data_IF_881508723260
#
_entry.id   IF_881508723260
#
_cell.length_a   1.000
_cell.length_b   1.000
_cell.length_c   1.000
_cell.angle_alpha   90.00
_cell.angle_beta   90.00
_cell.angle_gamma   90.00
#
_symmetry.space_group_name_H-M   'P 1'
#
loop_
_entity.id
_entity.type
_entity.pdbx_description
1 polymer ?
#
# COMPACT_ATOMS: atom_id res chain seq x y z
N UNK A 1 -26.19 -65.70 -70.66
CA UNK A 1 -25.64 -64.14 -71.46
C UNK A 1 -25.10 -63.71 -70.03
N UNK A 2 -23.93 -64.11 -69.65
CA UNK A 2 -23.54 -63.18 -68.13
C UNK A 2 -23.09 -62.17 -68.53
N UNK A 3 -23.47 -60.75 -67.90
CA UNK A 3 -22.79 -59.41 -68.04
C UNK A 3 -21.83 -59.43 -66.72
N UNK A 4 -20.65 -59.26 -66.87
CA UNK A 4 -19.63 -58.87 -66.28
C UNK A 4 -19.86 -57.30 -65.62
N UNK A 5 -20.14 -57.29 -64.16
CA UNK A 5 -19.67 -55.90 -63.80
C UNK A 5 -18.69 -55.89 -63.31
N UNK A 6 -17.54 -54.73 -64.19
CA UNK A 6 -16.27 -54.25 -63.46
C UNK A 6 -16.77 -53.25 -62.74
N UNK A 7 -16.47 -53.60 -61.57
CA UNK A 7 -16.28 -52.66 -60.35
C UNK A 7 -14.89 -51.71 -60.75
N UNK A 8 -14.85 -50.71 -61.02
CA UNK A 8 -13.87 -49.90 -61.50
C UNK A 8 -13.68 -49.16 -60.20
N UNK A 9 -12.54 -49.80 -59.62
CA UNK A 9 -12.11 -49.46 -58.39
C UNK A 9 -11.36 -47.71 -58.73
N UNK A 10 -11.76 -46.96 -58.04
CA UNK A 10 -11.24 -45.22 -57.79
C UNK A 10 -9.77 -45.64 -57.37
N UNK A 11 -8.97 -45.53 -57.60
CA UNK A 11 -7.60 -45.72 -56.94
C UNK A 11 -7.73 -44.51 -56.07
N UNK A 12 -7.67 -44.59 -54.86
CA UNK A 12 -7.22 -43.35 -53.80
C UNK A 12 -5.90 -43.45 -53.94
N UNK A 13 -5.91 -42.49 -54.64
CA UNK A 13 -4.17 -41.65 -54.95
C UNK A 13 -4.06 -41.32 -53.23
N UNK A 14 -3.05 -41.34 -52.63
CA UNK A 14 -2.79 -41.38 -51.26
C UNK A 14 -1.52 -40.24 -51.83
N UNK A 15 -1.83 -39.56 -50.57
CA UNK A 15 -0.80 -38.11 -50.27
C UNK A 15 0.36 -38.87 -50.81
N UNK A 16 0.90 -38.17 -51.52
CA UNK A 16 3.08 -37.99 -51.26
C UNK A 16 3.44 -38.36 -50.28
N UNK A 17 4.43 -39.28 -48.89
CA UNK A 17 4.93 -39.12 -48.17
C UNK A 17 5.67 -37.83 -48.08
N UNK A 18 6.25 -37.15 -48.84
CA UNK A 18 6.88 -35.74 -49.26
C UNK A 18 6.15 -35.09 -48.46
N UNK A 19 4.60 -35.06 -49.24
CA UNK A 19 3.68 -33.95 -48.70
C UNK A 19 3.07 -34.10 -47.03
N UNK A 20 2.76 -35.11 -46.69
CA UNK A 20 2.50 -35.69 -45.62
C UNK A 20 3.42 -35.04 -44.41
N UNK A 21 5.19 -35.60 -45.21
CA UNK A 21 5.36 -35.21 -43.87
C UNK A 21 5.98 -33.45 -43.52
N UNK A 22 5.68 -33.26 -44.57
CA UNK A 22 5.57 -30.93 -44.66
C UNK A 22 4.09 -30.44 -43.94
N UNK A 23 3.51 -31.47 -43.99
CA UNK A 23 2.31 -30.83 -43.42
C UNK A 23 2.25 -31.27 -42.04
N UNK A 24 3.03 -32.68 -41.27
CA UNK A 24 3.17 -33.34 -40.05
C UNK A 24 4.41 -32.25 -39.56
N UNK A 25 5.55 -31.75 -40.31
CA UNK A 25 6.24 -30.44 -39.53
C UNK A 25 5.85 -29.26 -39.22
N UNK A 26 4.89 -28.76 -40.18
CA UNK A 26 4.04 -27.54 -40.13
C UNK A 26 3.50 -27.40 -39.35
N UNK A 27 2.44 -28.57 -39.02
CA UNK A 27 1.60 -28.55 -37.60
C UNK A 27 2.05 -28.92 -36.36
N UNK A 28 3.33 -29.31 -36.31
CA UNK A 28 4.38 -29.76 -34.92
C UNK A 28 4.56 -28.17 -34.88
N UNK A 29 5.42 -27.25 -35.71
CA UNK A 29 5.77 -26.59 -35.65
C UNK A 29 5.07 -25.23 -35.00
N UNK A 30 3.31 -25.55 -35.69
CA UNK A 30 2.38 -25.03 -35.36
C UNK A 30 1.83 -24.41 -33.54
N UNK A 31 2.03 -26.37 -33.49
CA UNK A 31 1.55 -26.67 -31.81
C UNK A 31 2.64 -26.42 -31.12
N UNK A 32 3.90 -26.32 -31.60
CA UNK A 32 4.72 -25.90 -30.48
C UNK A 32 5.01 -24.68 -29.78
N UNK A 33 4.55 -23.41 -31.04
CA UNK A 33 4.57 -21.88 -31.66
C UNK A 33 3.52 -21.73 -30.15
N UNK A 34 2.51 -22.40 -30.11
CA UNK A 34 1.08 -21.68 -29.54
C UNK A 34 1.39 -22.34 -28.04
N UNK A 35 2.02 -23.37 -27.98
CA UNK A 35 2.68 -23.84 -26.25
C UNK A 35 3.87 -22.76 -25.62
N UNK A 36 4.54 -22.49 -26.38
CA UNK A 36 5.73 -21.43 -26.42
C UNK A 36 5.03 -20.09 -25.75
N UNK A 37 3.94 -19.38 -26.58
CA UNK A 37 2.81 -18.72 -26.28
C UNK A 37 2.43 -18.62 -24.77
N UNK A 38 2.07 -19.72 -24.84
CA UNK A 38 0.91 -20.10 -23.84
C UNK A 38 2.28 -20.34 -22.18
N UNK A 39 3.30 -20.97 -22.35
CA UNK A 39 4.33 -20.99 -21.43
C UNK A 39 4.65 -19.89 -21.15
N UNK A 40 5.02 -19.02 -21.84
CA UNK A 40 5.52 -17.78 -21.44
C UNK A 40 4.45 -16.63 -20.94
N UNK A 41 3.40 -16.84 -20.99
CA UNK A 41 1.97 -15.96 -20.85
C UNK A 41 1.84 -16.54 -19.25
N UNK A 42 2.50 -17.79 -19.05
CA UNK A 42 1.85 -18.48 -17.27
C UNK A 42 3.23 -18.24 -17.06
N UNK A 43 4.70 -18.14 -16.79
CA UNK A 43 5.50 -17.64 -16.63
C UNK A 43 5.54 -15.96 -16.54
N UNK A 44 5.44 -15.07 -17.13
CA UNK A 44 5.19 -14.07 -16.58
C UNK A 44 3.92 -13.80 -15.55
N UNK A 45 3.00 -14.32 -15.73
CA UNK A 45 1.86 -13.99 -14.94
C UNK A 45 2.54 -15.03 -13.33
N UNK A 46 3.00 -15.93 -13.11
CA UNK A 46 3.66 -16.56 -12.20
C UNK A 46 4.70 -15.15 -11.71
N UNK A 47 5.55 -15.10 -12.51
CA UNK A 47 6.29 -13.72 -12.07
C UNK A 47 5.75 -12.39 -11.59
N UNK A 48 5.20 -12.12 -11.99
CA UNK A 48 4.22 -11.61 -11.51
C UNK A 48 3.29 -11.17 -10.13
N UNK A 49 2.52 -12.71 -9.82
CA UNK A 49 2.50 -13.12 -8.47
C UNK A 49 3.37 -13.12 -7.53
N UNK A 50 4.11 -13.57 -8.00
CA UNK A 50 5.63 -13.35 -6.75
C UNK A 50 6.18 -12.04 -6.58
N UNK A 51 5.81 -11.53 -7.08
CA UNK A 51 6.64 -9.72 -7.41
C UNK A 51 5.66 -9.20 -6.30
N UNK A 52 4.12 -9.58 -6.98
CA UNK A 52 3.33 -9.18 -6.00
C UNK A 52 3.28 -9.72 -4.40
N UNK A 53 3.17 -10.92 -3.99
CA UNK A 53 3.51 -11.38 -2.85
C UNK A 53 4.50 -10.82 -2.17
N UNK A 54 6.02 -10.60 -2.44
CA UNK A 54 6.95 -9.86 -2.22
C UNK A 54 6.94 -8.91 -1.69
N UNK A 55 6.24 -7.65 -2.89
CA UNK A 55 5.83 -6.74 -2.74
C UNK A 55 5.15 -5.93 -0.81
N UNK A 56 4.16 -7.45 -0.69
CA UNK A 56 3.51 -7.10 0.32
C UNK A 56 4.24 -7.04 1.73
N UNK A 57 5.47 -8.25 1.71
CA UNK A 57 6.14 -8.47 3.13
C UNK A 57 7.06 -7.34 2.92
N UNK A 58 7.74 -6.67 1.83
CA UNK A 58 8.43 -5.80 1.69
C UNK A 58 7.60 -4.36 2.18
N UNK A 59 6.50 -4.05 1.89
CA UNK A 59 5.86 -2.78 1.91
C UNK A 59 4.69 -2.78 3.35
N UNK A 60 4.98 -4.02 4.07
CA UNK A 60 4.87 -4.31 5.73
C UNK A 60 6.48 -4.38 6.74
N UNK A 61 7.19 -4.46 5.92
CA UNK A 61 8.57 -3.83 6.31
C UNK A 61 8.47 -2.81 6.63
N UNK A 62 8.01 -1.79 5.41
CA UNK A 62 8.34 -0.16 5.27
C UNK A 62 7.36 0.18 6.66
N UNK A 63 6.41 -0.15 7.15
CA UNK A 63 5.23 0.42 7.67
C UNK A 63 5.75 -0.02 9.07
N UNK A 64 6.59 -0.90 9.28
CA UNK A 64 7.49 -0.76 10.41
C UNK A 64 8.50 -0.17 10.55
N UNK A 65 9.55 -0.02 9.66
CA UNK A 65 10.44 0.88 9.78
C UNK A 65 10.54 2.32 10.04
N UNK A 66 9.03 2.61 9.22
CA UNK A 66 8.73 4.17 9.92
C UNK A 66 8.76 4.47 11.49
N UNK A 67 8.11 3.36 11.85
CA UNK A 67 7.70 3.54 13.43
C UNK A 67 9.61 3.84 14.08
N UNK A 68 10.17 3.09 13.49
CA UNK A 68 11.89 2.45 14.03
C UNK A 68 12.56 4.22 13.66
N UNK A 69 11.82 4.63 12.84
CA UNK A 69 12.79 6.20 12.11
C UNK A 69 11.99 7.57 12.99
N UNK A 70 10.59 7.09 12.70
CA UNK A 70 10.08 8.38 13.06
C UNK A 70 10.53 9.17 14.41
N UNK A 71 10.77 8.39 15.63
CA UNK A 71 10.97 8.87 16.30
C UNK A 71 12.13 9.16 17.01
N UNK A 72 13.55 8.88 16.02
CA UNK A 72 14.82 8.69 16.26
C UNK A 72 15.33 9.88 15.05
N UNK A 73 15.83 11.57 15.71
CA UNK A 73 16.34 12.62 14.49
C UNK A 73 17.71 11.83 14.56
N UNK A 74 17.77 11.82 12.64
CA UNK A 74 19.13 11.57 12.11
C UNK A 74 19.24 9.51 11.91
N UNK A 75 17.96 8.94 12.10
CA UNK A 75 17.94 7.36 12.05
C UNK A 75 17.48 7.33 10.46
N UNK A 76 18.38 5.99 10.11
CA UNK A 76 18.00 5.81 8.43
C UNK A 76 17.74 4.55 8.79
N UNK A 77 16.90 3.94 7.79
CA UNK A 77 16.54 2.76 7.55
C UNK A 77 16.53 2.25 5.78
N UNK A 78 17.00 1.50 5.68
CA UNK A 78 17.14 1.29 3.83
C UNK A 78 16.72 0.07 3.71
N UNK A 79 15.58 -0.44 3.18
CA UNK A 79 14.55 -1.47 2.78
C UNK A 79 15.43 -1.42 0.90
N UNK A 80 15.91 -2.79 0.38
CA UNK A 80 16.38 -3.49 -0.85
C UNK A 80 15.25 -4.42 -1.14
N UNK A 81 14.39 -3.62 -2.65
CA UNK A 81 13.57 -4.56 -2.91
C UNK A 81 14.16 -4.88 -4.49
N UNK A 82 13.10 -6.35 -4.83
CA UNK A 82 13.35 -6.28 -6.58
C UNK A 82 12.31 -7.12 -7.17
N UNK A 83 11.92 -6.17 -8.25
CA UNK A 83 10.90 -6.59 -8.85
C UNK A 83 11.25 -6.57 -10.38
N UNK A 84 10.27 -7.32 -10.66
CA UNK A 84 10.62 -7.61 -12.80
C UNK A 84 9.55 -6.14 -13.02
N UNK A 85 8.50 -6.29 -13.19
CA UNK A 85 7.14 -5.24 -13.25
C UNK A 85 6.65 -4.27 -12.37
N UNK A 86 7.05 -4.32 -10.79
CA UNK A 86 6.69 -3.34 -10.26
C UNK A 86 7.31 -2.22 -9.95
N UNK A 87 6.87 -1.33 -9.66
CA UNK A 87 7.87 0.16 -8.75
C UNK A 87 7.77 0.78 -8.08
N UNK A 88 8.19 1.21 -7.13
CA UNK A 88 8.12 1.86 -5.56
C UNK A 88 7.72 3.12 -5.87
N UNK A 89 6.75 4.23 -5.51
CA UNK A 89 6.64 5.47 -5.48
C UNK A 89 6.53 6.10 -4.28
N UNK A 90 6.42 7.35 -4.10
CA UNK A 90 5.97 8.28 -3.08
C UNK A 90 4.87 8.93 -3.78
N UNK A 91 3.59 9.20 -3.11
CA UNK A 91 3.00 10.17 -3.64
C UNK A 91 2.52 11.42 -2.33
N UNK A 92 3.04 12.21 -2.80
CA UNK A 92 3.15 13.48 -1.82
C UNK A 92 1.69 14.07 -1.63
N UNK A 93 1.28 14.97 -0.35
CA UNK A 93 0.64 15.43 -0.10
C UNK A 93 -1.09 14.50 -0.38
N UNK A 94 -1.39 13.12 0.11
CA UNK A 94 -2.48 12.43 -0.07
C UNK A 94 -3.29 12.53 1.10
N UNK A 95 -2.74 12.98 2.49
CA UNK A 95 -3.50 12.70 3.38
C UNK A 95 -3.02 13.82 4.30
N UNK A 96 -4.18 15.08 4.83
CA UNK A 96 -4.00 15.81 5.83
C UNK A 96 -4.35 15.12 7.33
N UNK A 97 -4.20 15.00 8.20
CA UNK A 97 -4.63 14.81 9.59
C UNK A 97 -4.79 16.36 10.33
N UNK A 98 -6.08 16.62 10.90
CA UNK A 98 -6.43 17.59 11.33
C UNK A 98 -6.76 17.80 12.54
N UNK A 99 -5.80 17.34 13.95
CA UNK A 99 -6.31 17.68 14.98
C UNK A 99 -6.15 18.55 16.06
N UNK A 100 -7.86 18.86 16.50
CA UNK A 100 -8.04 19.74 16.97
C UNK A 100 -8.66 19.16 18.69
N UNK A 101 -7.95 20.62 19.55
CA UNK A 101 -8.17 20.40 21.45
C UNK A 101 -8.30 21.10 21.82
N UNK A 102 -9.51 21.20 22.68
CA UNK A 102 -9.82 21.86 23.15
C UNK A 102 -9.22 21.75 24.46
N UNK A 103 -8.04 22.82 24.98
CA UNK A 103 -7.81 22.84 26.58
C UNK A 103 -7.49 24.28 27.21
N UNK A 104 -8.26 24.17 28.33
CA UNK A 104 -8.41 25.25 29.45
C UNK A 104 -9.26 26.91 28.36
N UNK A 105 -10.98 25.78 27.85
CA UNK A 105 -11.33 26.75 26.73
C UNK A 105 -11.14 27.48 25.52
N UNK A 106 -9.67 27.12 25.69
CA UNK A 106 -9.14 27.56 23.86
C UNK A 106 -8.85 26.40 22.53
N UNK A 107 -9.57 26.63 21.63
CA UNK A 107 -9.18 25.55 20.70
C UNK A 107 -7.80 25.46 19.91
N UNK A 108 -7.23 25.07 19.85
CA UNK A 108 -6.31 24.28 19.15
C UNK A 108 -5.88 23.25 18.05
N UNK A 109 -5.60 23.89 17.10
CA UNK A 109 -5.30 23.53 15.50
C UNK A 109 -4.53 22.65 14.91
N UNK A 110 -3.76 21.69 15.13
CA UNK A 110 -2.50 21.01 14.30
C UNK A 110 -3.13 20.46 12.95
N UNK A 111 -2.62 21.03 11.57
CA UNK A 111 -2.90 20.41 10.78
C UNK A 111 -1.25 19.90 9.95
N UNK A 112 -1.44 18.50 9.38
CA UNK A 112 -0.38 17.97 8.88
C UNK A 112 -0.46 17.30 7.68
N UNK A 113 0.07 17.53 6.53
CA UNK A 113 -0.51 16.49 5.29
C UNK A 113 0.60 15.62 5.46
N UNK A 114 0.58 14.36 5.06
CA UNK A 114 1.28 13.68 4.33
C UNK A 114 1.42 12.53 3.45
N UNK A 115 2.52 12.51 2.67
CA UNK A 115 2.34 11.49 1.70
C UNK A 115 2.23 9.57 1.82
N UNK A 116 1.90 9.28 0.55
CA UNK A 116 1.90 7.53 1.13
C UNK A 116 2.71 6.61 0.46
N UNK A 117 3.54 5.75 0.75
CA UNK A 117 4.29 5.03 -0.39
C UNK A 117 3.30 4.08 -0.78
N UNK A 118 3.67 3.46 -2.44
CA UNK A 118 2.82 2.69 -2.81
C UNK A 118 3.85 1.75 -3.73
N UNK A 119 3.74 0.66 -3.73
CA UNK A 119 4.16 -0.34 -4.75
C UNK A 119 3.19 -0.27 -5.84
N UNK A 120 3.44 -0.44 -7.12
CA UNK A 120 2.66 -0.40 -8.20
C UNK A 120 2.59 -1.35 -9.22
N UNK A 121 2.12 -2.58 -9.34
CA UNK A 121 2.45 -3.53 -10.49
C UNK A 121 1.24 -3.50 -11.77
N UNK A 122 1.39 -3.16 -12.73
CA UNK A 122 0.34 -3.06 -14.11
C UNK A 122 -0.50 -4.57 -13.93
N UNK A 123 -1.62 -3.37 -13.98
CA UNK A 123 -2.49 -5.29 -13.96
C UNK A 123 -2.39 -6.12 -15.34
N UNK A 124 -1.91 -5.48 -16.39
CA UNK A 124 -1.73 -6.12 -17.34
C UNK A 124 -1.01 -7.74 -17.45
N UNK A 125 0.09 -7.19 -16.72
CA UNK A 125 0.85 -8.65 -15.52
C UNK A 125 0.69 -9.19 -14.63
N UNK A 126 0.00 -8.57 -13.52
CA UNK A 126 -1.27 -9.08 -12.50
C UNK A 126 -2.72 -8.50 -12.17
N UNK A 127 -3.08 -9.02 -12.12
CA UNK A 127 -4.74 -8.81 -11.65
C UNK A 127 -5.41 -9.43 -10.96
N UNK A 128 -5.75 -9.19 -9.72
CA UNK A 128 -6.67 -10.10 -8.55
C UNK A 128 -8.56 -9.95 -9.16
N UNK A 129 -8.47 -8.82 -9.10
CA UNK A 129 -10.61 -8.01 -9.25
C UNK A 129 -10.34 -6.86 -9.23
N UNK A 130 -11.13 -6.06 -10.00
CA UNK A 130 -12.04 -4.75 -10.05
C UNK A 130 -12.14 -4.57 -8.77
N UNK A 131 -11.75 -3.67 -8.28
CA UNK A 131 -12.47 -3.31 -6.68
C UNK A 131 -11.47 -4.04 -5.68
N UNK A 132 -11.13 -4.64 -6.01
CA UNK A 132 -10.13 -5.71 -4.63
C UNK A 132 -9.68 -4.31 -3.64
N UNK A 133 -9.92 -4.58 -2.58
CA UNK A 133 -8.60 -4.00 -1.18
C UNK A 133 -8.72 -5.65 -0.28
N UNK A 134 -7.58 -5.27 0.39
CA UNK A 134 -7.33 -6.34 1.34
C UNK A 134 -6.63 -5.25 2.43
N UNK A 135 -6.53 -5.60 3.46
CA UNK A 135 -5.33 -5.21 4.48
C UNK A 135 -4.51 -6.21 4.88
N UNK A 136 -3.16 -5.35 4.85
CA UNK A 136 -2.54 -6.65 5.31
C UNK A 136 -1.55 -6.14 7.02
N UNK A 137 -1.32 -4.90 7.34
CA UNK A 137 -1.05 -4.62 8.73
C UNK A 137 -1.82 -2.78 9.12
N UNK A 138 -2.44 -3.11 10.46
CA UNK A 138 -2.37 -4.05 11.27
C UNK A 138 -3.70 -4.95 10.93
N UNK A 139 -4.33 -5.61 11.20
CA UNK A 139 -5.22 -6.87 10.74
C UNK A 139 -6.66 -6.56 10.69
N UNK A 140 -6.74 -5.55 12.52
CA UNK A 140 -7.47 -5.48 12.53
C UNK A 140 -8.87 -4.84 13.45
N UNK A 141 -7.63 -3.67 13.08
CA UNK A 141 -8.16 -2.24 13.56
C UNK A 141 -8.54 -1.52 12.35
N UNK A 142 -9.85 -0.85 12.49
CA UNK A 142 -10.82 -0.31 11.52
C UNK A 142 -10.99 1.02 11.88
N UNK A 143 -10.47 1.94 12.86
CA UNK A 143 -10.41 2.83 13.03
C UNK A 143 -9.80 4.09 12.78
N UNK A 144 -9.54 5.17 12.37
CA UNK A 144 -8.78 6.35 11.87
C UNK A 144 -7.91 6.34 13.01
N UNK A 145 -8.04 6.32 14.16
CA UNK A 145 -6.79 6.24 15.53
C UNK A 145 -6.76 4.70 15.42
N UNK A 146 -5.06 5.04 15.49
CA UNK A 146 -4.79 3.35 15.93
C UNK A 146 -4.53 3.44 17.71
N UNK A 147 -4.68 2.72 18.36
CA UNK A 147 -4.86 2.45 19.83
C UNK A 147 -3.91 1.60 20.58
N UNK A 148 -3.19 1.74 21.81
CA UNK A 148 -2.10 0.79 22.30
C UNK A 148 -0.77 0.92 22.35
N UNK A 149 -0.38 0.31 22.52
CA UNK A 149 1.54 0.66 22.85
C UNK A 149 2.14 -0.30 21.83
N UNK A 150 1.62 -0.87 21.34
CA UNK A 150 1.89 -2.07 20.08
C UNK A 150 1.43 -1.22 18.40
N UNK A 151 0.08 -0.21 19.13
CA UNK A 151 -0.72 -0.09 17.84
C UNK A 151 1.01 0.61 16.54
N UNK A 152 1.05 0.29 15.63
CA UNK A 152 1.77 0.78 14.71
C UNK A 152 1.25 2.44 13.69
N UNK A 153 2.35 3.15 13.50
CA UNK A 153 1.92 4.53 12.89
C UNK A 153 1.82 4.10 11.32
N UNK A 154 1.66 3.26 10.97
CA UNK A 154 1.64 3.44 9.75
C UNK A 154 0.18 2.32 9.25
N UNK A 155 -0.53 1.93 8.39
CA UNK A 155 -1.08 0.62 7.64
C UNK A 155 -0.96 0.61 6.13
N UNK A 156 -1.33 -0.92 6.34
CA UNK A 156 -0.35 -1.25 5.30
C UNK A 156 -1.97 -2.32 4.16
N UNK A 157 -1.89 -2.08 2.91
CA UNK A 157 -2.92 -2.54 2.37
C UNK A 157 -3.08 -2.56 1.19
N UNK A 158 -3.18 -3.72 0.38
CA UNK A 158 -3.48 -3.75 -0.85
C UNK A 158 -4.69 -3.69 -1.51
N UNK A 159 -4.70 -2.69 -3.22
CA UNK A 159 -5.95 -2.07 -3.52
C UNK A 159 -6.09 -2.12 -5.28
N UNK A 160 -6.26 -3.10 -5.65
CA UNK A 160 -7.18 -2.83 -7.24
C UNK A 160 -7.78 -1.99 -7.56
N UNK A 161 -8.06 -0.60 -7.91
CA UNK A 161 -9.06 0.04 -8.59
C UNK A 161 -8.66 0.52 -9.87
N UNK A 162 -9.96 0.40 -10.84
CA UNK A 162 -10.05 0.96 -12.13
C UNK A 162 -11.59 1.10 -12.50
N UNK A 163 -11.32 2.56 -13.38
CA UNK A 163 -9.93 3.67 -13.73
C UNK A 163 -9.69 4.19 -12.54
N UNK A 164 -8.20 4.59 -12.91
CA UNK A 164 -7.86 5.75 -11.67
C UNK A 164 -6.88 6.72 -12.82
N UNK A 165 -6.88 8.01 -12.72
CA UNK A 165 -6.04 8.74 -13.55
C UNK A 165 -4.26 8.38 -13.76
N UNK A 166 -3.62 7.81 -13.10
CA UNK A 166 -2.63 7.27 -12.68
C UNK A 166 -2.48 5.84 -13.26
N UNK A 167 -3.72 5.42 -14.03
CA UNK A 167 -3.77 4.21 -14.79
C UNK A 167 -3.93 2.75 -13.93
N UNK A 168 -3.97 1.54 -14.31
CA UNK A 168 -4.60 0.39 -14.36
C UNK A 168 -3.45 -0.21 -13.40
N UNK A 169 -3.35 -0.31 -11.84
CA UNK A 169 -2.14 -0.78 -11.07
C UNK A 169 -2.89 -1.74 -9.70
N UNK A 170 -2.34 -2.67 -9.78
CA UNK A 170 -2.52 -3.21 -8.74
C UNK A 170 -1.21 -3.04 -7.63
N UNK A 171 -1.76 -2.61 -6.26
CA UNK A 171 -1.12 -1.75 -5.53
C UNK A 171 -1.14 -2.17 -4.05
N UNK A 172 0.18 -1.97 -3.57
CA UNK A 172 0.23 -1.84 -2.16
C UNK A 172 0.78 -1.10 -1.33
N UNK A 173 0.40 -0.33 -0.47
CA UNK A 173 0.18 1.07 0.10
C UNK A 173 0.57 1.02 1.43
N UNK A 174 1.64 1.66 1.46
CA UNK A 174 1.94 2.48 2.99
C UNK A 174 1.23 3.54 3.39
N UNK A 175 0.22 3.72 4.31
CA UNK A 175 -0.26 4.96 4.51
C UNK A 175 0.28 5.49 6.53
N UNK A 176 1.19 6.54 6.57
CA UNK A 176 0.39 7.14 8.23
C UNK A 176 -0.32 6.52 8.69
N UNK A 177 -0.47 6.65 9.78
CA UNK A 177 -1.71 6.40 10.84
C UNK A 177 -1.27 7.34 12.05
N UNK A 178 -2.39 7.98 12.72
CA UNK A 178 -2.35 8.47 14.15
C UNK A 178 -2.54 7.22 15.18
N UNK A 179 -1.15 7.08 15.75
CA UNK A 179 -1.21 6.26 17.06
C UNK A 179 -1.79 7.00 17.99
N UNK A 180 -2.22 6.03 18.81
CA UNK A 180 -2.65 7.08 20.72
C UNK A 180 -2.29 6.00 21.29
N UNK A 181 -1.88 6.81 22.65
CA UNK A 181 -1.72 5.81 23.82
C UNK A 181 -2.21 6.74 24.94
N UNK A 182 -2.70 6.03 25.78
CA UNK A 182 -3.81 6.26 26.97
C UNK A 182 -3.13 5.84 28.31
N UNK A 183 -2.54 6.99 29.56
CA UNK A 183 -1.98 6.23 30.58
C UNK A 183 -2.43 7.33 31.47
N UNK A 184 -2.43 6.56 33.19
CA UNK A 184 -2.98 7.68 33.96
C UNK A 184 -1.81 7.35 35.22
N UNK A 185 -1.34 8.43 36.20
CA UNK A 185 -0.79 8.27 37.10
C UNK A 185 -1.59 8.87 38.43
N UNK A 186 -1.89 8.29 39.21
CA UNK A 186 -2.32 8.31 41.00
C UNK A 186 -1.44 8.73 41.68
N UNK A 187 -1.30 10.08 41.42
CA UNK A 187 -0.53 11.19 43.01
C UNK A 187 -1.21 11.90 43.49
N UNK A 188 -0.74 12.76 43.85
CA UNK A 188 -1.53 13.95 44.76
C UNK A 188 -2.59 14.45 43.75
N UNK A 189 -2.16 14.26 42.25
CA UNK A 189 -3.00 15.01 40.89
C UNK A 189 -3.66 13.98 40.37
N UNK A 190 -4.68 13.02 40.38
CA UNK A 190 -5.12 12.01 39.09
C UNK A 190 -5.00 13.10 38.09
N UNK A 191 -4.07 12.55 37.38
CA UNK A 191 -3.91 12.76 35.95
C UNK A 191 -3.65 11.61 34.85
N UNK A 192 -4.75 11.81 33.73
CA UNK A 192 -4.46 11.09 32.51
C UNK A 192 -3.76 11.94 31.44
N UNK A 193 -3.17 11.12 30.62
CA UNK A 193 -2.47 11.39 29.93
C UNK A 193 -3.02 10.78 28.64
N UNK A 194 -2.86 11.58 27.49
CA UNK A 194 -3.19 11.18 26.10
C UNK A 194 -1.97 11.46 24.95
N UNK A 195 -1.33 10.57 24.49
CA UNK A 195 0.02 10.82 23.56
C UNK A 195 -0.51 10.39 22.45
N UNK A 196 -0.67 11.44 21.54
CA UNK A 196 -0.58 11.32 20.06
C UNK A 196 0.20 11.39 18.83
N UNK A 197 0.78 10.25 18.33
CA UNK A 197 1.85 9.95 17.24
C UNK A 197 1.11 10.15 15.78
N UNK A 198 1.79 11.12 15.17
CA UNK A 198 1.48 11.50 14.05
C UNK A 198 2.88 11.29 13.24
N UNK A 199 3.33 10.20 12.12
CA UNK A 199 4.43 10.56 11.10
C UNK A 199 4.21 11.21 10.12
N UNK A 200 4.98 12.01 9.27
CA UNK A 200 4.77 12.83 8.09
C UNK A 200 5.48 12.28 6.75
N UNK A 201 5.23 12.16 5.94
CA UNK A 201 5.98 11.21 4.90
C UNK A 201 6.27 12.57 3.94
N UNK A 202 7.55 12.55 4.09
CA UNK A 202 8.20 13.80 2.55
C UNK A 202 9.03 13.17 1.24
N UNK A 203 9.11 13.69 0.26
CA UNK A 203 10.10 13.66 -0.36
C UNK A 203 11.47 13.91 -0.25
N UNK A 204 12.37 12.79 -0.12
CA UNK A 204 13.67 12.79 0.21
C UNK A 204 14.66 12.54 -1.28
N UNK A 205 15.87 12.45 -1.20
CA UNK A 205 16.49 12.57 -1.95
C UNK A 205 16.20 11.30 -3.30
N UNK A 206 16.48 11.54 -4.42
CA UNK A 206 16.29 10.04 -4.67
C UNK A 206 16.76 9.94 -6.30
N UNK A 207 17.83 9.46 -6.05
CA UNK A 207 19.10 9.18 -7.29
C UNK A 207 18.56 7.81 -7.83
N UNK A 208 17.81 7.23 -7.88
CA UNK A 208 16.91 5.96 -8.49
C UNK A 208 18.49 5.21 -8.76
N UNK A 209 19.53 5.44 -8.63
CA UNK A 209 20.22 4.27 -9.09
C UNK A 209 20.41 2.73 -8.85
N UNK A 210 19.42 2.27 -7.37
CA UNK A 210 19.14 0.92 -7.28
C UNK A 210 17.87 1.18 -6.92
N UNK A 211 17.10 -0.62 -6.89
CA UNK A 211 15.92 -0.76 -6.16
C UNK A 211 15.83 -0.74 -4.58
N UNK A 212 15.90 0.42 -3.94
CA UNK A 212 16.37 0.62 -2.84
C UNK A 212 15.31 1.62 -2.07
N UNK A 213 14.55 1.58 -0.66
CA UNK A 213 13.44 2.70 -0.23
C UNK A 213 14.81 3.18 0.95
N UNK A 214 15.32 4.29 0.91
CA UNK A 214 15.61 4.62 2.54
C UNK A 214 14.53 5.85 3.16
N UNK A 215 13.97 5.46 4.51
CA UNK A 215 13.22 6.28 5.45
C UNK A 215 14.81 7.53 6.18
N UNK A 216 14.70 8.34 6.59
CA UNK A 216 15.44 9.24 7.56
C UNK A 216 14.09 9.65 7.94
N UNK A 217 14.58 9.48 9.75
CA UNK A 217 14.17 10.49 10.22
C UNK A 217 14.40 12.01 10.87
N UNK A 218 13.85 13.12 10.56
CA UNK A 218 14.42 14.22 9.73
C UNK A 218 14.48 15.29 11.79
N UNK A 219 12.64 14.93 12.18
CA UNK A 219 12.56 16.12 13.40
C UNK A 219 11.00 15.41 13.73
N UNK A 220 11.33 15.92 14.97
CA UNK A 220 10.64 15.68 16.23
C UNK A 220 10.03 16.69 16.59
N UNK A 221 8.88 17.44 16.81
CA UNK A 221 8.12 18.47 16.91
C UNK A 221 7.17 18.16 18.63
N UNK A 222 7.14 18.06 19.60
CA UNK A 222 6.26 17.83 20.39
C UNK A 222 5.32 18.78 21.20
N UNK A 223 4.54 18.58 21.13
CA UNK A 223 3.07 20.29 21.48
C UNK A 223 2.33 19.21 23.29
N UNK A 224 2.28 20.04 23.98
CA UNK A 224 1.76 19.51 25.51
C UNK A 224 0.76 20.74 25.78
N UNK A 225 -0.68 19.97 26.16
CA UNK A 225 -1.68 21.33 26.47
C UNK A 225 -2.10 20.50 27.73
N UNK A 226 -2.35 21.33 28.66
CA UNK A 226 -3.44 20.56 30.11
C UNK A 226 -4.54 21.52 30.31
N UNK A 227 -5.39 20.53 31.09
CA UNK A 227 -6.88 20.63 30.96
C UNK A 227 -7.47 20.60 30.22
N UNK A 228 -7.28 19.60 29.10
CA UNK A 228 -8.23 18.84 27.86
C UNK A 228 -9.27 18.73 28.16
N UNK A 229 -10.30 19.02 27.23
CA UNK A 229 -11.59 18.72 27.57
C UNK A 229 -12.20 17.96 26.40
N UNK A 230 -11.46 18.11 25.21
CA UNK A 230 -12.08 17.44 23.72
C UNK A 230 -10.86 17.13 22.95
N UNK A 231 -10.80 16.20 22.35
CA UNK A 231 -9.49 15.93 21.18
C UNK A 231 -10.98 15.46 20.03
N UNK A 232 -10.26 16.17 18.92
CA UNK A 232 -10.69 15.28 17.46
C UNK A 232 -9.90 15.00 16.38
N UNK A 233 -9.88 14.00 15.31
CA UNK A 233 -8.96 14.11 14.87
C UNK A 233 -9.75 13.78 13.72
N UNK A 234 -9.72 14.19 12.65
CA UNK A 234 -10.13 14.48 11.42
C UNK A 234 -9.06 14.57 9.86
N UNK A 235 -9.44 13.61 8.96
CA UNK A 235 -8.50 13.06 7.99
C UNK A 235 -8.94 14.06 7.00
N UNK A 236 -8.56 15.15 5.94
CA UNK A 236 -8.62 15.22 4.62
C UNK A 236 -8.22 14.92 3.35
N UNK A 237 -8.26 14.66 1.93
CA UNK A 237 -7.80 14.26 1.20
C UNK A 237 -7.64 15.51 -0.33
N UNK A 238 -6.57 15.87 0.24
CA UNK A 238 -6.51 16.56 -1.17
C UNK A 238 -5.95 16.68 -2.40
N UNK A 239 -5.75 15.28 -2.58
CA UNK A 239 -5.47 14.57 -3.89
C UNK A 239 -6.68 13.59 -4.55
N UNK A 240 -7.84 13.91 -3.74
CA UNK A 240 -9.44 13.27 -3.89
C UNK A 240 -9.98 12.90 -5.23
N UNK A 241 -10.48 14.65 -5.62
CA UNK A 241 -10.72 14.74 -6.49
C UNK A 241 -9.79 14.71 -8.21
N UNK A 242 -8.52 14.57 -7.95
CA UNK A 242 -7.62 14.34 -8.78
C UNK A 242 -7.30 13.40 -9.06
N UNK A 243 -6.79 12.19 -8.32
CA UNK A 243 -6.23 10.94 -8.45
C UNK A 243 -6.97 10.10 -7.51
N UNK A 244 -7.83 10.55 -7.13
CA UNK A 244 -9.18 9.19 -6.52
C UNK A 244 -8.49 8.62 -5.45
N UNK A 245 -7.82 9.67 -4.62
CA UNK A 245 -7.06 8.99 -3.07
C UNK A 245 -8.45 9.78 -2.23
N UNK A 246 -9.43 8.91 -2.00
CA UNK A 246 -10.42 9.00 -1.52
C UNK A 246 -10.58 8.40 -0.06
N UNK A 247 -11.53 8.31 0.88
CA UNK A 247 -12.07 7.80 2.09
C UNK A 247 -12.54 6.30 1.37
N UNK A 248 -12.69 6.08 0.41
CA UNK A 248 -12.91 4.52 -0.26
C UNK A 248 -11.74 3.76 -0.64
N UNK A 249 -10.67 4.88 -0.90
CA UNK A 249 -9.61 4.17 -1.33
C UNK A 249 -8.73 3.80 -0.53
N UNK A 250 -8.53 4.49 0.84
CA UNK A 250 -8.09 4.10 2.14
C UNK A 250 -9.34 3.13 2.60
N UNK A 251 -10.60 3.16 2.62
CA UNK A 251 -10.96 2.00 3.17
C UNK A 251 -11.45 2.69 4.94
N UNK A 252 -11.26 4.10 5.15
CA UNK A 252 -11.51 4.64 6.38
C UNK A 252 -13.08 4.68 6.49
N UNK A 253 -13.27 4.12 7.68
CA UNK A 253 -15.08 3.72 7.63
C UNK A 253 -15.56 5.40 8.56
N UNK A 254 -14.70 6.12 8.74
CA UNK A 254 -15.33 7.00 9.14
C UNK A 254 -13.86 8.29 9.05
N UNK A 255 -14.07 10.04 8.75
CA UNK A 255 -13.17 10.60 8.49
C UNK A 255 -12.86 11.41 9.47
N UNK A 256 -13.38 11.36 10.27
CA UNK A 256 -13.96 12.17 11.80
C UNK A 256 -14.02 11.38 13.20
N UNK A 257 -13.21 11.37 14.06
CA UNK A 257 -13.49 10.53 15.51
C UNK A 257 -12.83 11.46 16.79
N UNK A 258 -13.82 10.99 17.12
CA UNK A 258 -13.51 12.25 19.04
C UNK A 258 -12.81 10.67 19.59
N UNK A 259 -11.57 11.60 20.48
CA UNK A 259 -11.14 10.96 21.52
C UNK A 259 -11.97 10.71 22.62
N UNK A 260 -12.20 9.77 23.29
CA UNK A 260 -12.72 9.01 24.72
C UNK A 260 -12.01 10.17 25.51
N UNK A 261 -12.13 11.13 26.45
CA UNK A 261 -11.93 11.27 27.75
C UNK A 261 -12.49 10.69 28.85
N UNK A 262 -12.09 10.19 29.86
CA UNK A 262 -12.63 9.21 30.75
C UNK A 262 -12.91 10.75 32.00
N UNK A 263 -14.07 10.46 32.58
CA UNK A 263 -14.25 11.33 33.64
C UNK A 263 -13.47 10.77 34.95
N UNK A 264 -13.15 11.89 35.82
CA UNK A 264 -13.11 10.98 37.14
C UNK A 264 -11.29 11.62 37.15
N UNK A 265 -10.64 12.56 36.61
CA UNK A 265 -9.37 12.87 36.56
C UNK A 265 -9.14 14.32 36.61
N UNK A 266 -8.48 14.90 37.89
CA UNK A 266 -8.41 16.31 37.92
C UNK A 266 -7.64 16.79 36.66
N UNK A 267 -6.86 16.62 36.07
CA UNK A 267 -6.62 16.67 35.08
C UNK A 267 -5.67 15.82 34.11
N UNK A 268 -6.17 16.43 32.21
CA UNK A 268 -5.40 15.31 31.12
C UNK A 268 -4.72 16.45 30.34
N UNK A 269 -3.91 15.50 30.54
CA UNK A 269 -2.34 16.17 29.90
C UNK A 269 -2.49 15.37 28.66
N UNK A 270 -2.80 16.08 26.90
CA UNK A 270 -2.55 16.08 25.84
C UNK A 270 -1.10 16.00 25.14
N UNK A 271 -0.38 15.30 24.66
CA UNK A 271 0.80 15.44 24.36
C UNK A 271 0.98 14.83 22.64
N UNK A 272 1.23 15.82 21.57
CA UNK A 272 1.12 15.73 20.30
C UNK A 272 2.41 15.28 19.67
N UNK A 273 3.14 14.27 19.58
CA UNK A 273 4.44 13.86 18.56
C UNK A 273 4.36 14.14 17.38
N UNK A 274 4.94 14.95 16.71
CA UNK A 274 5.09 15.01 15.06
C UNK A 274 6.45 14.86 14.63
N UNK A 275 6.34 13.38 13.89
CA UNK A 275 7.66 13.36 13.63
C UNK A 275 7.45 13.44 11.54
N UNK A 276 8.86 14.05 11.03
CA UNK A 276 9.12 14.25 9.82
C UNK A 276 9.77 12.94 9.46
N UNK A 277 9.47 12.61 8.59
CA UNK A 277 10.35 10.95 8.02
C UNK A 277 10.55 11.22 6.52
N UNK A 278 11.27 11.55 5.78
CA UNK A 278 12.44 12.00 4.97
C UNK A 278 12.41 10.29 3.87
N UNK A 279 11.76 10.33 2.93
CA UNK A 279 11.41 8.83 1.91
C UNK A 279 12.58 9.35 0.61
N UNK A 280 13.63 8.68 0.81
CA UNK A 280 14.46 8.39 -0.50
C UNK A 280 14.68 7.36 -1.25
N UNK A 281 15.07 7.41 -2.76
CA UNK A 281 14.90 5.94 -3.37
C UNK A 281 16.35 6.07 -3.90
N UNK A 282 17.02 4.55 -3.49
CA UNK A 282 18.55 4.65 -4.14
C UNK A 282 19.24 4.66 -2.36
N UNK A 283 20.08 4.50 -2.48
CA UNK A 283 21.52 4.35 -1.92
C UNK A 283 21.45 5.98 -1.56
N UNK A 284 21.82 6.05 -0.25
CA UNK A 284 22.10 7.48 0.17
C UNK A 284 23.43 7.28 0.60
#
# INVERSE_FOLDING_TARGET
>A
MFGVFHKKWLGKRGISPAISSVIMTAAIVAILSVALVFANNLLWSRVAEGDFDSSEQMMQTVGLQIDDVAWTVGRTGTIRYASQYGDVVLMSSVLTYNVSVVADGTTYEFSNTTGVIMFNLPTSHYSIKDGYWARIFPDSDENLTLTGTSAPVARVFAVERTPMPSGKYMRVVVAPSVRVLFSSINSSTNTYYIRMYIPVLNEGESPRLYQSLTLTGESVNAYTLNNVTSINVCVDFPRGASDSFDSAFFNFPAVNQNIIIPSGYDNVVFELYLSEVSVGFGLS
#
